data_IF_488205474422
#
_entry.id   IF_488205474422
#
_cell.length_a   1.000
_cell.length_b   1.000
_cell.length_c   1.000
_cell.angle_alpha   90.00
_cell.angle_beta   90.00
_cell.angle_gamma   90.00
#
_symmetry.space_group_name_H-M   'P 1'
#
loop_
_entity.id
_entity.type
_entity.pdbx_description
1 polymer ?
#
# COMPACT_ATOMS: atom_id res chain seq x y z
N UNK A 1 56.48 -10.25 -8.09
CA UNK A 1 55.12 -10.54 -8.88
C UNK A 1 54.07 -10.93 -7.79
N UNK A 2 53.56 -10.77 -7.05
CA UNK A 2 52.10 -11.12 -7.00
C UNK A 2 51.37 -11.02 -5.52
N UNK A 3 50.44 -9.94 -5.84
CA UNK A 3 49.49 -9.73 -4.60
C UNK A 3 48.28 -10.17 -4.86
N UNK A 4 48.08 -11.27 -4.40
CA UNK A 4 46.88 -12.10 -4.66
C UNK A 4 45.77 -11.35 -3.50
N UNK A 5 44.59 -10.50 -3.97
CA UNK A 5 43.60 -9.74 -2.85
C UNK A 5 42.57 -11.08 -3.12
N UNK A 6 42.82 -11.62 -2.08
CA UNK A 6 41.06 -11.88 -2.05
C UNK A 6 40.00 -11.88 -1.06
N UNK A 7 39.92 -10.99 -1.91
CA UNK A 7 38.02 -9.91 -2.00
C UNK A 7 37.18 -11.16 -1.35
N UNK A 8 37.20 -11.20 0.29
CA UNK A 8 35.80 -11.86 1.06
C UNK A 8 34.96 -10.72 0.98
N UNK A 9 33.94 -10.93 -0.31
CA UNK A 9 32.86 -10.29 -0.23
C UNK A 9 31.42 -10.87 1.09
N UNK A 10 31.76 -10.20 2.26
CA UNK A 10 30.30 -10.32 3.31
C UNK A 10 29.52 -9.59 2.65
N UNK A 11 28.40 -10.54 2.17
CA UNK A 11 27.10 -10.22 2.15
C UNK A 11 26.38 -9.96 2.79
N UNK A 12 26.28 -8.44 2.92
CA UNK A 12 25.26 -8.05 4.65
C UNK A 12 24.52 -7.98 3.74
N UNK A 13 22.88 -8.88 4.21
CA UNK A 13 22.04 -9.07 4.52
C UNK A 13 21.36 -8.10 4.59
N UNK A 14 20.87 -7.31 4.22
CA UNK A 14 20.24 -5.63 4.95
C UNK A 14 19.01 -6.70 4.54
N UNK A 15 18.73 -6.68 6.07
CA UNK A 15 16.93 -7.05 6.77
C UNK A 15 16.22 -6.03 5.97
N UNK A 16 15.84 -5.98 4.74
CA UNK A 16 14.69 -5.65 4.52
C UNK A 16 13.40 -5.65 6.00
N UNK A 17 13.06 -5.01 6.65
CA UNK A 17 12.21 -5.23 7.25
C UNK A 17 10.92 -5.10 6.89
N UNK A 18 10.69 -6.30 6.64
CA UNK A 18 9.27 -5.93 6.15
C UNK A 18 8.40 -6.09 7.30
N UNK A 19 7.90 -5.04 8.36
CA UNK A 19 6.61 -4.75 8.88
C UNK A 19 5.90 -4.64 8.12
N UNK A 20 5.04 -5.45 7.70
CA UNK A 20 3.61 -5.27 6.50
C UNK A 20 2.43 -4.43 8.06
N UNK A 21 2.99 -3.32 8.09
CA UNK A 21 1.96 -2.55 9.34
C UNK A 21 0.10 -2.73 8.75
N UNK A 22 -0.30 -3.58 9.78
CA UNK A 22 -1.39 -3.58 9.63
C UNK A 22 -2.30 -2.29 9.99
N UNK A 23 -2.97 -2.02 8.50
CA UNK A 23 -3.70 -0.52 8.67
C UNK A 23 -5.43 -1.16 9.68
N UNK A 24 -5.41 -0.37 10.07
CA UNK A 24 -6.70 -0.12 10.66
C UNK A 24 -7.35 1.25 10.28
N UNK A 25 -8.50 1.70 9.67
CA UNK A 25 -8.88 2.61 9.03
C UNK A 25 -10.77 2.86 9.34
N UNK A 26 -11.17 3.57 9.65
CA UNK A 26 -12.56 3.74 9.93
C UNK A 26 -13.29 4.67 8.99
N UNK A 27 -13.63 5.23 8.33
CA UNK A 27 -14.02 6.07 7.37
C UNK A 27 -15.85 6.23 7.40
N UNK A 28 -16.06 7.08 7.20
CA UNK A 28 -17.61 7.10 6.74
C UNK A 28 -17.97 8.26 6.34
N UNK A 29 -18.62 8.05 4.90
CA UNK A 29 -19.49 9.02 3.93
C UNK A 29 -18.60 9.71 3.20
N UNK A 30 -17.35 9.56 3.45
CA UNK A 30 -15.84 10.23 1.96
C UNK A 30 -15.67 9.96 1.03
N UNK A 31 -15.31 10.61 0.55
CA UNK A 31 -15.53 10.40 -1.69
C UNK A 31 -13.96 9.20 -1.53
N UNK A 32 -14.02 8.65 -2.67
CA UNK A 32 -13.04 7.53 -2.20
C UNK A 32 -11.88 7.89 -2.98
N UNK A 33 -11.75 9.16 -4.08
CA UNK A 33 -10.32 9.18 -4.21
C UNK A 33 -9.55 9.93 -2.54
N UNK A 34 -10.10 10.55 -2.10
CA UNK A 34 -9.50 10.82 -0.57
C UNK A 34 -9.42 9.95 -0.06
N UNK A 35 -9.91 8.88 0.21
CA UNK A 35 -9.91 7.04 1.29
C UNK A 35 -8.76 6.54 0.56
N UNK A 36 -8.58 6.86 -1.33
CA UNK A 36 -7.37 6.13 -2.00
C UNK A 36 -6.17 7.32 -1.52
N UNK A 37 -5.99 8.53 -1.22
CA UNK A 37 -4.66 9.25 -1.00
C UNK A 37 -4.63 8.57 -0.24
N UNK A 38 -5.44 8.52 1.37
CA UNK A 38 -5.07 8.19 2.59
C UNK A 38 -4.24 6.78 2.63
N UNK A 39 -5.14 6.00 2.07
CA UNK A 39 -4.29 4.31 2.28
C UNK A 39 -2.75 4.75 1.08
N UNK A 40 -2.81 5.70 0.28
CA UNK A 40 -1.97 5.54 -0.11
C UNK A 40 -0.63 6.09 0.32
N UNK A 41 -0.71 7.40 1.27
CA UNK A 41 -0.08 7.92 2.00
C UNK A 41 0.64 6.95 3.25
N UNK A 42 -0.40 6.04 3.42
CA UNK A 42 0.27 5.37 4.36
C UNK A 42 0.89 3.72 3.85
N UNK A 43 0.45 3.47 2.61
CA UNK A 43 1.53 2.53 1.92
C UNK A 43 2.56 2.65 1.12
N UNK A 44 2.79 4.46 0.83
CA UNK A 44 3.91 4.89 0.45
C UNK A 44 5.26 4.57 1.11
N UNK A 45 5.18 4.44 2.49
CA UNK A 45 6.22 4.35 3.59
C UNK A 45 6.94 3.08 3.23
N UNK A 46 6.09 2.08 2.99
CA UNK A 46 6.07 0.53 2.66
C UNK A 46 6.43 -0.13 1.64
N UNK A 47 6.87 1.56 0.65
CA UNK A 47 6.98 1.11 -1.07
C UNK A 47 6.01 -0.06 -1.53
N UNK A 48 4.49 0.09 -0.82
CA UNK A 48 3.72 -0.73 -1.87
C UNK A 48 2.32 0.48 -2.56
N UNK A 49 2.68 1.52 -2.30
CA UNK A 49 2.04 2.15 -3.19
C UNK A 49 1.12 1.81 -4.55
N UNK A 50 -0.16 1.88 -4.58
CA UNK A 50 -0.73 1.73 -5.73
C UNK A 50 -0.92 2.65 -6.74
N UNK A 51 -0.94 2.32 -7.85
CA UNK A 51 -1.31 3.32 -9.34
C UNK A 51 -2.76 3.66 -8.90
N UNK A 52 -3.40 4.97 -8.88
CA UNK A 52 -4.76 5.15 -8.86
C UNK A 52 -5.29 5.26 -10.10
N UNK A 53 -6.06 3.63 -10.36
CA UNK A 53 -7.03 3.78 -11.24
C UNK A 53 -8.60 3.81 -11.08
N UNK A 54 -9.12 4.61 -10.93
CA UNK A 54 -10.35 4.71 -10.51
C UNK A 54 -11.24 5.44 -11.42
N UNK A 55 -12.31 4.60 -11.77
CA UNK A 55 -13.25 4.99 -12.35
C UNK A 55 -14.57 5.92 -12.22
N UNK A 56 -14.61 5.84 -10.56
CA UNK A 56 -15.80 6.48 -10.41
C UNK A 56 -15.37 7.53 -8.59
N UNK A 57 -14.09 8.24 -8.84
CA UNK A 57 -13.67 8.76 -7.61
C UNK A 57 -14.35 9.69 -6.89
N UNK A 58 -15.48 10.53 -7.32
CA UNK A 58 -16.12 10.96 -6.40
C UNK A 58 -17.14 10.54 -5.55
N UNK A 59 -17.42 9.07 -6.49
CA UNK A 59 -18.45 7.77 -5.79
C UNK A 59 -18.02 8.23 -3.82
N UNK A 60 -19.26 8.16 -3.08
CA UNK A 60 -19.05 8.09 -1.80
C UNK A 60 -19.05 6.63 -0.88
N UNK A 61 -18.16 6.66 0.00
CA UNK A 61 -17.51 5.26 0.49
C UNK A 61 -17.75 5.09 2.13
N UNK A 62 -18.22 4.35 2.74
CA UNK A 62 -18.09 4.21 4.12
C UNK A 62 -17.65 2.92 4.15
N UNK A 63 -16.12 2.79 4.95
CA UNK A 63 -15.42 1.85 5.05
C UNK A 63 -15.15 1.04 6.12
N UNK A 64 -14.72 0.39 6.95
CA UNK A 64 -13.97 0.20 7.65
C UNK A 64 -13.60 -0.99 8.10
N UNK A 65 -12.01 -1.16 7.88
CA UNK A 65 -10.83 -1.92 7.37
C UNK A 65 -10.14 -1.95 8.92
N UNK A 66 -10.01 -3.36 9.26
CA UNK A 66 -9.19 -3.78 10.97
C UNK A 66 -7.99 -4.64 10.58
N UNK A 67 -7.04 -4.62 10.55
CA UNK A 67 -5.70 -5.78 10.56
C UNK A 67 -5.98 -5.76 9.43
N UNK A 68 -6.01 -4.73 8.00
CA UNK A 68 -5.65 -5.50 6.97
C UNK A 68 -4.05 -5.13 6.36
N UNK A 69 -4.06 -5.70 5.23
CA UNK A 69 -3.05 -5.58 4.09
C UNK A 69 -3.04 -4.12 3.56
N UNK A 70 -1.97 -3.11 3.40
CA UNK A 70 -2.31 -2.39 2.26
C UNK A 70 -2.70 -2.97 0.87
N UNK A 71 -2.62 -4.29 0.19
CA UNK A 71 -2.53 -5.03 -1.01
C UNK A 71 -4.37 -5.27 -0.70
N UNK A 72 -5.08 -5.69 0.15
CA UNK A 72 -6.23 -5.32 0.56
C UNK A 72 -7.22 -4.44 0.91
N UNK A 73 -6.20 -3.22 1.36
CA UNK A 73 -6.99 -2.37 1.58
C UNK A 73 -7.12 -1.83 -0.24
N UNK A 74 -6.31 -1.75 -0.95
CA UNK A 74 -6.33 -1.32 -2.65
C UNK A 74 -7.70 -2.10 -2.98
N UNK A 75 -7.53 -3.23 -2.75
CA UNK A 75 -8.24 -4.66 -3.30
C UNK A 75 -9.92 -4.18 -2.87
N UNK A 76 -10.19 -3.79 -1.97
CA UNK A 76 -11.42 -3.40 -1.12
C UNK A 76 -11.40 -2.04 -1.75
N UNK A 77 -11.06 -0.88 -1.98
CA UNK A 77 -11.02 0.19 -2.85
C UNK A 77 -11.45 0.43 -4.36
N UNK A 78 -11.10 -1.35 -5.08
CA UNK A 78 -11.06 -1.18 -6.33
C UNK A 78 -12.28 -1.80 -6.73
N UNK A 79 -12.56 -2.65 -5.61
CA UNK A 79 -13.87 -3.89 -5.81
C UNK A 79 -14.91 -2.53 -5.49
N UNK A 80 -15.16 -2.00 -4.46
CA UNK A 80 -15.47 -0.65 -4.52
C UNK A 80 -16.16 0.16 -5.56
N UNK A 81 -15.00 0.68 -6.04
CA UNK A 81 -14.87 1.60 -7.47
C UNK A 81 -15.90 0.61 -8.40
N UNK A 82 -15.25 -0.53 -8.65
CA UNK A 82 -16.27 -0.98 -9.50
C UNK A 82 -17.37 -1.29 -9.91
N UNK A 83 -17.82 -1.17 -8.02
CA UNK A 83 -19.42 -1.35 -7.85
C UNK A 83 -20.42 -0.19 -7.83
N UNK A 84 -19.75 0.93 -7.80
CA UNK A 84 -19.69 2.44 -7.38
C UNK A 84 -20.88 2.51 -8.96
N UNK A 85 -22.22 2.35 -8.71
CA UNK A 85 -22.92 2.99 -10.63
C UNK A 85 -22.34 4.29 -10.63
N UNK A 86 -23.05 4.58 -11.82
CA UNK A 86 -22.91 6.03 -11.90
C UNK A 86 -24.04 7.07 -11.11
#
# INVERSE_FOLDING_TARGET
>A
MKYAAILFLTAIATSASTKSDLLNLRIEDERLIDVWTLVENFCAEDGQAKPRDLQHPDARISIQLEQVSCVDAYKALRKFDGAAKK
#
